data_IF_214306425491
#
_entry.id   IF_214306425491
#
_cell.length_a   1.000
_cell.length_b   1.000
_cell.length_c   1.000
_cell.angle_alpha   90.00
_cell.angle_beta   90.00
_cell.angle_gamma   90.00
#
_symmetry.space_group_name_H-M   'P 1'
#
loop_
_entity.id
_entity.type
_entity.pdbx_description
1 polymer ?
#
# COMPACT_ATOMS: atom_id res chain seq x y z
N UNK A 1 19.66 20.00 -28.98
CA UNK A 1 20.73 20.08 -27.64
C UNK A 1 20.13 21.26 -26.62
N UNK A 2 19.91 20.77 -25.28
CA UNK A 2 20.96 21.94 -24.45
C UNK A 2 20.35 22.37 -23.33
N UNK A 3 19.05 22.65 -22.69
CA UNK A 3 18.77 22.90 -21.38
C UNK A 3 18.32 22.20 -20.38
N UNK A 4 17.23 20.61 -20.89
CA UNK A 4 17.47 19.56 -19.93
C UNK A 4 18.32 18.94 -19.66
N UNK A 5 19.47 18.30 -20.63
CA UNK A 5 20.55 17.57 -20.24
C UNK A 5 21.77 18.61 -19.44
N UNK A 6 21.43 20.20 -19.59
CA UNK A 6 22.55 20.89 -18.58
C UNK A 6 21.90 21.03 -17.27
N UNK A 7 20.66 21.08 -16.97
CA UNK A 7 20.03 20.80 -15.75
C UNK A 7 20.35 19.30 -15.17
N UNK A 8 20.15 18.36 -15.88
CA UNK A 8 20.48 17.31 -15.54
C UNK A 8 21.90 16.92 -15.06
N UNK A 9 22.83 17.53 -15.85
CA UNK A 9 24.11 17.34 -15.97
C UNK A 9 24.44 17.91 -14.25
N UNK A 10 24.09 19.34 -13.98
CA UNK A 10 24.40 20.41 -13.17
C UNK A 10 23.90 19.86 -11.76
N UNK A 11 22.88 18.88 -11.79
CA UNK A 11 22.20 17.57 -10.84
C UNK A 11 22.93 16.65 -10.53
N UNK A 12 23.24 15.75 -11.61
CA UNK A 12 24.68 14.66 -11.08
C UNK A 12 25.31 15.42 -10.52
N UNK A 13 26.22 16.36 -10.82
CA UNK A 13 27.24 17.10 -10.06
C UNK A 13 27.36 17.39 -8.71
N UNK A 14 25.83 17.73 -8.48
CA UNK A 14 25.20 18.53 -7.00
C UNK A 14 25.45 17.28 -6.67
N UNK A 15 24.47 15.77 -6.80
CA UNK A 15 24.20 14.76 -6.12
C UNK A 15 25.82 13.96 -6.15
N UNK A 16 26.87 13.81 -6.86
CA UNK A 16 27.82 13.12 -6.63
C UNK A 16 28.73 14.47 -5.36
N UNK A 17 28.43 15.17 -5.48
CA UNK A 17 29.25 15.64 -4.24
C UNK A 17 28.42 15.23 -2.62
N UNK A 18 27.68 14.83 -2.72
CA UNK A 18 27.05 14.00 -1.40
C UNK A 18 27.41 12.76 -1.14
N UNK A 19 27.52 12.07 0.47
CA UNK A 19 27.70 11.07 0.66
C UNK A 19 26.83 10.08 -0.09
N UNK A 20 27.08 9.04 -0.19
CA UNK A 20 26.51 7.73 -0.96
C UNK A 20 25.14 7.08 -0.17
N UNK A 21 24.86 7.20 1.18
CA UNK A 21 23.68 6.77 2.32
C UNK A 21 22.99 8.01 1.48
N UNK A 22 22.96 9.42 1.47
CA UNK A 22 22.11 10.79 1.30
C UNK A 22 21.42 11.07 0.02
N UNK A 23 22.45 10.37 -1.24
CA UNK A 23 22.24 10.07 -2.27
C UNK A 23 21.18 8.93 -2.58
N UNK A 24 21.15 7.48 -1.99
CA UNK A 24 20.54 6.51 -1.62
C UNK A 24 19.04 7.41 -1.33
N UNK A 25 18.81 7.84 -0.35
CA UNK A 25 17.70 8.55 0.55
C UNK A 25 17.19 9.06 -0.48
N UNK A 26 17.62 10.20 -0.89
CA UNK A 26 16.92 10.95 -2.32
C UNK A 26 16.71 10.77 -3.25
N UNK A 27 17.07 9.35 -3.84
CA UNK A 27 16.65 8.56 -5.09
C UNK A 27 15.47 7.73 -4.45
N UNK A 28 15.44 7.25 -3.22
CA UNK A 28 13.99 6.68 -2.80
C UNK A 28 13.52 7.57 -2.69
N UNK A 29 13.36 8.72 -2.22
CA UNK A 29 12.48 9.79 -2.11
C UNK A 29 11.76 10.43 -3.14
N UNK A 30 12.32 10.77 -4.10
CA UNK A 30 11.76 10.97 -5.67
C UNK A 30 11.42 9.96 -5.96
N UNK A 31 11.97 8.77 -6.41
CA UNK A 31 11.20 7.29 -6.87
C UNK A 31 9.65 7.27 -5.70
N UNK A 32 9.73 7.07 -4.94
CA UNK A 32 8.09 6.92 -4.32
C UNK A 32 7.15 8.35 -4.20
N UNK A 33 7.78 9.63 -4.42
CA UNK A 33 7.03 10.74 -4.74
C UNK A 33 6.79 11.16 -6.29
N UNK A 34 7.18 10.17 -7.36
CA UNK A 34 7.14 10.83 -8.79
C UNK A 34 6.35 9.43 -9.36
N UNK A 35 6.49 7.53 -8.79
CA UNK A 35 5.60 6.69 -9.12
C UNK A 35 5.00 6.24 -8.26
N UNK A 36 3.62 6.19 -9.16
CA UNK A 36 2.73 5.55 -8.03
C UNK A 36 2.73 4.10 -7.84
N UNK A 37 3.39 4.02 -8.56
CA UNK A 37 3.50 1.67 -8.94
C UNK A 37 4.68 1.53 -7.83
N UNK A 38 5.37 2.73 -6.89
CA UNK A 38 6.36 2.45 -6.22
C UNK A 38 5.49 2.54 -4.76
N UNK A 39 4.44 4.00 -4.65
CA UNK A 39 3.93 4.47 -3.57
C UNK A 39 2.62 3.17 -3.04
N UNK A 40 2.07 2.75 -4.83
CA UNK A 40 1.19 1.51 -4.32
C UNK A 40 2.04 0.08 -4.06
N UNK A 41 2.80 0.11 -4.33
CA UNK A 41 3.58 -1.21 -4.33
C UNK A 41 3.30 -2.63 -5.04
N UNK A 42 2.98 -1.54 -5.96
CA UNK A 42 2.22 -2.62 -7.08
C UNK A 42 3.25 -3.75 -8.02
N UNK A 43 2.91 -4.70 -8.28
CA UNK A 43 4.29 -5.54 -8.77
C UNK A 43 4.60 -5.51 -10.20
N UNK A 44 5.42 -5.16 -10.15
CA UNK A 44 6.93 -4.28 -11.08
C UNK A 44 7.15 -4.97 -12.39
N UNK A 45 7.34 -4.51 -13.35
CA UNK A 45 7.32 -4.90 -15.06
C UNK A 45 9.11 -5.48 -14.57
N UNK A 46 9.19 -6.39 -15.55
CA UNK A 46 10.51 -6.68 -15.09
C UNK A 46 11.46 -5.76 -16.66
N UNK A 47 12.51 -5.42 -16.29
CA UNK A 47 13.36 -4.41 -16.54
C UNK A 47 13.47 -2.85 -16.11
N UNK A 48 12.47 -3.02 -15.27
CA UNK A 48 12.09 -1.35 -14.82
C UNK A 48 13.35 -0.76 -14.23
N UNK A 49 14.62 -1.89 -13.90
CA UNK A 49 15.86 -0.61 -13.13
C UNK A 49 16.22 -0.11 -14.71
N UNK A 50 16.08 -0.58 -15.96
CA UNK A 50 16.36 -0.11 -17.35
C UNK A 50 15.72 1.20 -17.60
N UNK A 51 14.24 1.13 -17.32
CA UNK A 51 13.30 1.85 -17.60
C UNK A 51 13.47 3.49 -16.44
N UNK A 52 13.92 3.18 -15.05
CA UNK A 52 14.23 3.73 -13.86
C UNK A 52 15.57 4.58 -14.66
N UNK A 53 16.82 3.84 -14.34
CA UNK A 53 18.06 4.77 -15.41
C UNK A 53 17.98 5.50 -16.39
N UNK A 54 16.97 4.63 -17.38
CA UNK A 54 16.33 5.72 -18.51
C UNK A 54 15.68 7.30 -18.55
N UNK A 55 15.03 7.03 -17.07
CA UNK A 55 14.35 8.22 -16.97
C UNK A 55 14.89 9.35 -16.24
N UNK A 56 15.88 8.95 -15.19
CA UNK A 56 16.84 9.37 -14.44
C UNK A 56 18.25 9.46 -14.52
N UNK A 57 18.69 10.26 -15.51
CA UNK A 57 20.38 10.00 -15.86
C UNK A 57 20.91 10.79 -15.08
N UNK A 58 20.51 11.67 -14.12
CA UNK A 58 21.19 12.39 -12.73
C UNK A 58 21.77 10.96 -12.05
N UNK A 59 21.10 10.42 -11.24
CA UNK A 59 21.55 9.75 -10.16
C UNK A 59 22.39 8.30 -10.92
N UNK A 60 23.06 7.74 -10.03
CA UNK A 60 23.88 6.20 -10.25
C UNK A 60 23.01 5.46 -10.47
N UNK A 61 23.39 4.70 -11.68
CA UNK A 61 22.63 3.09 -12.02
C UNK A 61 22.99 2.48 -10.96
N UNK A 62 23.87 2.10 -10.36
CA UNK A 62 24.52 1.36 -8.99
C UNK A 62 23.54 1.48 -7.80
N UNK A 63 23.22 2.62 -7.68
CA UNK A 63 22.38 3.51 -6.18
C UNK A 63 20.88 3.22 -6.62
N UNK A 64 20.09 3.53 -8.05
CA UNK A 64 19.20 3.24 -8.22
C UNK A 64 18.73 2.00 -8.10
N UNK A 65 19.49 0.36 -8.66
CA UNK A 65 19.49 -0.59 -8.70
C UNK A 65 19.19 -1.15 -7.02
N UNK A 66 20.12 -0.13 -6.57
CA UNK A 66 20.62 -0.21 -4.88
C UNK A 66 19.04 -0.19 -3.92
N UNK A 67 18.38 0.45 -4.27
CA UNK A 67 16.61 1.02 -3.94
C UNK A 67 15.90 0.30 -4.47
N UNK A 68 15.58 -0.43 -5.74
CA UNK A 68 14.86 -1.06 -6.26
C UNK A 68 15.40 -2.18 -5.60
N UNK A 69 16.50 -2.68 -5.42
CA UNK A 69 16.48 -4.01 -4.47
C UNK A 69 16.04 -4.21 -2.71
N UNK A 70 16.01 -2.82 -2.23
CA UNK A 70 16.22 -2.80 -1.10
C UNK A 70 14.14 -2.32 -1.03
N UNK A 71 13.47 -2.04 -1.92
CA UNK A 71 12.07 -2.37 -2.02
C UNK A 71 11.52 -3.43 -2.53
N UNK A 72 12.22 -4.18 -3.32
CA UNK A 72 11.47 -5.80 -3.71
C UNK A 72 11.55 -6.67 -2.13
N UNK A 73 13.04 -5.98 -1.40
CA UNK A 73 12.44 -7.01 -0.27
C UNK A 73 11.69 -6.51 1.24
N UNK A 74 11.06 -5.40 0.69
CA UNK A 74 10.18 -4.96 1.55
C UNK A 74 8.50 -5.87 1.91
N UNK A 75 8.17 -6.50 2.84
CA UNK A 75 7.66 -7.27 3.07
C UNK A 75 6.24 -6.78 1.97
N UNK A 76 5.54 -5.25 2.09
CA UNK A 76 4.30 -5.22 1.47
C UNK A 76 4.40 -5.18 -0.27
N UNK A 77 5.64 -5.06 -0.68
CA UNK A 77 5.96 -6.27 -2.08
C UNK A 77 5.71 -7.19 -2.20
N UNK A 78 6.12 -7.97 -1.50
CA UNK A 78 5.83 -9.54 -1.30
C UNK A 78 4.51 -9.87 -1.39
N UNK A 79 3.87 -9.42 -0.64
CA UNK A 79 2.37 -9.15 0.02
C UNK A 79 1.24 -9.03 -1.72
N UNK A 80 1.89 -8.18 -2.24
CA UNK A 80 1.69 -7.26 -3.51
C UNK A 80 1.80 -8.36 -4.89
N UNK A 81 2.98 -9.60 -4.48
CA UNK A 81 3.47 -10.32 -5.45
C UNK A 81 2.50 -11.34 -4.90
N UNK A 82 2.48 -12.24 -4.00
CA UNK A 82 1.43 -13.28 -3.48
C UNK A 82 0.08 -13.05 -4.15
N UNK A 83 -0.83 -11.70 -4.05
CA UNK A 83 -1.47 -11.46 -4.75
C UNK A 83 -1.43 -11.69 -6.29
N UNK A 84 -0.89 -11.73 -7.02
CA UNK A 84 -0.27 -11.89 -8.15
C UNK A 84 -1.04 -10.83 -8.83
N UNK A 85 -1.09 -11.14 -10.08
CA UNK A 85 -2.14 -10.64 -11.02
C UNK A 85 -1.08 -9.92 -12.69
N UNK A 86 -1.54 -8.33 -12.77
CA UNK A 86 -0.84 -7.65 -13.69
C UNK A 86 0.59 -6.98 -13.28
N UNK A 87 1.45 -6.99 -14.10
CA UNK A 87 2.67 -6.19 -13.98
C UNK A 87 2.55 -4.81 -14.35
N UNK A 88 3.43 -3.52 -13.54
CA UNK A 88 3.48 -2.37 -13.99
C UNK A 88 4.48 -1.98 -14.90
N UNK A 89 4.22 -1.20 -15.66
CA UNK A 89 5.51 -0.27 -15.63
C UNK A 89 5.58 1.22 -14.99
N UNK A 90 6.66 2.15 -15.42
CA UNK A 90 6.83 3.04 -14.74
C UNK A 90 4.84 4.43 -14.64
N UNK A 91 4.89 3.89 -16.23
CA UNK A 91 3.33 4.93 -16.14
C UNK A 91 2.32 4.45 -16.01
N UNK A 92 2.33 3.38 -14.83
CA UNK A 92 1.42 2.77 -14.72
C UNK A 92 0.55 1.84 -15.42
N UNK A 93 0.98 1.29 -17.03
CA UNK A 93 0.52 0.96 -17.96
C UNK A 93 1.05 -0.80 -17.47
N UNK A 94 0.41 -1.87 -17.64
CA UNK A 94 0.73 -3.19 -18.12
C UNK A 94 1.63 -3.57 -19.09
N UNK A 95 2.56 -4.74 -18.22
CA UNK A 95 3.54 -4.74 -18.96
C UNK A 95 3.87 -6.32 -18.25
N UNK A 96 3.18 -7.07 -18.82
CA UNK A 96 3.40 -8.45 -18.45
C UNK A 96 2.50 -8.57 -17.08
N UNK A 97 2.97 -10.03 -16.87
CA UNK A 97 1.96 -10.91 -15.61
C UNK A 97 2.73 -11.38 -14.85
N UNK A 98 2.44 -11.73 -13.72
CA UNK A 98 3.04 -12.19 -12.59
C UNK A 98 2.74 -13.88 -12.67
N UNK A 99 3.67 -14.81 -13.01
CA UNK A 99 3.63 -16.31 -13.46
C UNK A 99 2.89 -16.71 -11.87
N UNK A 100 2.09 -17.84 -12.16
CA UNK A 100 1.22 -18.20 -10.76
C UNK A 100 2.91 -19.02 -9.71
N UNK A 101 4.20 -19.38 -10.74
CA UNK A 101 4.98 -19.92 -9.88
C UNK A 101 6.03 -19.03 -9.05
N UNK A 102 5.93 -17.60 -9.62
CA UNK A 102 6.66 -16.33 -8.72
C UNK A 102 5.63 -16.07 -7.67
N UNK A 103 4.18 -16.39 -8.03
CA UNK A 103 3.15 -15.98 -7.02
C UNK A 103 3.06 -16.91 -5.50
N UNK A 104 3.52 -18.51 -6.30
CA UNK A 104 3.40 -19.13 -4.96
C UNK A 104 5.19 -19.39 -4.15
N UNK A 105 6.03 -18.93 -4.89
CA UNK A 105 7.67 -18.50 -4.05
C UNK A 105 7.49 -17.42 -3.13
N UNK A 106 6.42 -16.69 -3.27
CA UNK A 106 6.05 -14.98 -3.00
C UNK A 106 5.52 -15.61 -1.79
N UNK A 107 4.45 -16.73 -2.06
CA UNK A 107 3.43 -16.89 -0.41
C UNK A 107 4.14 -17.80 0.49
N UNK A 108 5.66 -18.50 -0.20
CA UNK A 108 5.96 -19.13 0.89
C UNK A 108 7.42 -18.61 1.44
N UNK A 109 7.40 -17.43 0.91
CA UNK A 109 8.46 -16.66 1.35
C UNK A 109 8.25 -16.16 2.85
N UNK A 110 9.05 -16.87 4.30
CA UNK A 110 8.70 -16.48 5.43
C UNK A 110 8.26 -15.43 6.31
N UNK A 111 9.13 -14.31 5.82
CA UNK A 111 9.19 -12.98 6.02
C UNK A 111 7.02 -12.71 5.42
N UNK A 112 6.67 -12.85 4.64
CA UNK A 112 5.37 -13.09 4.30
C UNK A 112 4.41 -13.66 5.19
N UNK A 113 4.34 -14.96 5.46
CA UNK A 113 3.73 -15.64 6.79
C UNK A 113 3.66 -15.03 8.14
N UNK A 114 5.12 -14.51 8.49
CA UNK A 114 4.76 -14.22 9.94
C UNK A 114 4.47 -12.60 9.82
N UNK A 115 4.41 -12.26 9.00
CA UNK A 115 3.54 -10.67 8.73
C UNK A 115 2.44 -11.34 8.46
N UNK A 116 1.84 -11.90 7.65
CA UNK A 116 0.47 -12.22 8.11
C UNK A 116 0.10 -12.22 9.02
N UNK A 117 0.85 -13.51 10.06
CA UNK A 117 -0.15 -14.18 11.50
C UNK A 117 0.33 -12.75 12.18
N UNK A 118 1.35 -11.94 11.94
CA UNK A 118 1.24 -11.25 13.26
C UNK A 118 0.13 -9.67 12.63
N UNK A 119 -0.24 -9.65 11.43
CA UNK A 119 -1.24 -8.85 11.04
C UNK A 119 -2.60 -9.01 11.43
N UNK A 120 -2.87 -10.89 11.45
CA UNK A 120 -4.41 -11.90 11.52
C UNK A 120 -4.32 -11.40 13.00
N UNK A 121 -3.15 -11.30 14.31
CA UNK A 121 -3.59 -11.54 15.56
C UNK A 121 -3.79 -9.65 16.12
N UNK A 122 -3.47 -9.00 15.53
CA UNK A 122 -3.67 -7.47 15.68
C UNK A 122 -4.94 -7.39 14.93
N UNK A 123 -5.28 -7.83 14.25
CA UNK A 123 -7.03 -7.71 13.58
C UNK A 123 -7.52 -8.15 14.30
N UNK A 124 -7.75 -9.71 14.92
CA UNK A 124 -8.63 -10.19 15.65
C UNK A 124 -8.65 -9.22 16.93
N UNK A 125 -7.35 -8.48 17.07
CA UNK A 125 -7.49 -7.73 18.69
C UNK A 125 -8.42 -6.36 18.89
N UNK A 126 -7.86 -6.07 17.09
CA UNK A 126 -8.63 -4.88 17.16
C UNK A 126 -10.37 -5.14 16.65
N UNK A 127 -10.60 -5.94 15.92
CA UNK A 127 -11.91 -6.14 15.92
C UNK A 127 -12.32 -6.71 17.16
N UNK A 128 -12.08 -7.52 18.34
CA UNK A 128 -12.26 -7.90 19.49
C UNK A 128 -12.84 -6.73 20.64
N UNK A 129 -12.08 -5.37 20.22
CA UNK A 129 -12.26 -4.26 21.45
C UNK A 129 -13.07 -3.54 20.11
N UNK A 130 -13.47 -3.56 19.00
CA UNK A 130 -13.90 -2.45 18.24
C UNK A 130 -15.56 -3.45 18.64
N UNK A 131 -15.79 -5.06 18.38
CA UNK A 131 -16.78 -5.36 19.00
C UNK A 131 -17.64 -5.42 20.39
N UNK A 132 -16.16 -5.40 21.56
CA UNK A 132 -16.48 -5.03 23.08
C UNK A 132 -17.08 -3.42 23.09
N UNK A 133 -16.82 -2.78 22.18
CA UNK A 133 -17.04 -1.56 22.44
C UNK A 133 -18.32 -1.26 21.22
N UNK A 134 -19.07 -1.58 20.65
CA UNK A 134 -20.01 -1.57 19.63
C UNK A 134 -20.82 -2.25 20.63
N UNK A 135 -20.81 -3.29 21.60
CA UNK A 135 -21.97 -4.11 22.51
C UNK A 135 -22.03 -3.15 23.34
N UNK A 136 -20.65 -2.36 23.96
CA UNK A 136 -21.51 -1.06 24.85
C UNK A 136 -21.94 0.03 24.37
N UNK A 137 -22.58 0.59 23.32
CA UNK A 137 -23.18 1.41 22.99
C UNK A 137 -24.68 1.08 22.46
N UNK A 138 -24.99 0.32 22.51
CA UNK A 138 -26.64 -0.47 22.66
C UNK A 138 -27.66 -0.54 23.30
N UNK A 139 -27.44 -0.37 24.82
CA UNK A 139 -28.74 -0.27 25.28
C UNK A 139 -29.29 0.79 25.75
N UNK A 140 -29.28 1.89 24.68
CA UNK A 140 -30.28 3.05 24.85
C UNK A 140 -31.02 3.38 23.91
N UNK A 141 -31.09 3.16 22.72
CA UNK A 141 -32.07 2.84 21.76
C UNK A 141 -33.33 1.71 22.21
N UNK A 142 -33.50 0.67 22.53
CA UNK A 142 -34.48 -0.12 22.65
C UNK A 142 -35.64 -0.10 23.47
N UNK A 143 -35.12 1.21 24.66
CA UNK A 143 -36.52 1.32 25.77
C UNK A 143 -37.07 2.32 24.86
N UNK A 144 -37.55 3.36 24.09
CA UNK A 144 -38.24 4.10 23.31
C UNK A 144 -39.04 3.52 22.81
N UNK A 145 -38.84 2.81 21.61
CA UNK A 145 -40.48 1.80 20.85
C UNK A 145 -41.23 1.23 22.07
N UNK A 146 -40.81 0.60 23.21
CA UNK A 146 -41.65 -0.23 23.85
C UNK A 146 -42.86 0.95 24.53
N UNK A 147 -42.54 2.22 24.65
CA UNK A 147 -43.31 2.58 25.75
C UNK A 147 -44.82 3.46 24.86
N UNK A 148 -44.51 3.32 23.25
CA UNK A 148 -45.82 4.25 22.29
C UNK A 148 -46.48 3.38 22.51
N UNK A 149 -46.59 1.82 22.51
CA UNK A 149 -48.11 0.81 21.88
C UNK A 149 -48.89 1.00 23.08
N UNK A 150 -48.59 1.30 24.77
CA UNK A 150 -49.75 1.19 25.42
C UNK A 150 -50.13 2.29 25.96
N UNK A 151 -49.91 3.16 25.23
CA UNK A 151 -51.09 4.66 25.45
C UNK A 151 -52.79 4.74 24.49
N UNK A 152 -52.90 4.21 23.81
CA UNK A 152 -53.86 3.92 23.17
C UNK A 152 -54.90 3.17 23.25
N UNK A 153 -55.63 2.93 24.89
CA UNK A 153 -56.79 2.47 24.92
C UNK A 153 -57.81 3.77 25.71
N UNK A 154 -58.77 4.52 24.80
CA UNK A 154 -59.39 4.69 25.67
C UNK A 154 -60.97 3.74 25.10
N UNK A 155 -61.40 3.38 26.71
CA UNK A 155 -63.01 2.93 26.66
C UNK A 155 -64.10 4.45 25.95
N UNK A 156 -64.92 4.03 25.47
CA UNK A 156 -66.18 3.80 25.40
C UNK A 156 -66.74 4.27 24.92
N UNK A 157 -68.64 4.28 24.58
CA UNK A 157 -69.19 3.44 25.83
C UNK A 157 -70.58 2.79 24.44
N UNK A 158 -71.34 2.34 25.62
CA UNK A 158 -73.07 1.66 24.70
C UNK A 158 -73.90 2.20 24.09
N UNK A 159 -74.72 1.51 23.40
CA UNK A 159 -76.31 1.72 23.06
C UNK A 159 -76.61 0.38 21.81
N UNK A 160 -77.07 -0.73 21.92
CA UNK A 160 -78.64 -1.23 21.88
C UNK A 160 -78.92 -0.54 20.71
#
# INVERSE_FOLDING_TARGET
MTQETALGAALKSAVQTMSKKKQTDLIADHIYGKYDVFKRFKPLALGIDKDLVAALPQYDPALIARVLSNHCRRPRYLKSLARGGKRFDLNNRFKGKVSPEEQAIAQQHPAVQEMLARQAAKQAEQQAAEAEAAVAEQPAEAAAETAALVAETPAAPAAE
#
